data_IF_829370402162
#
_entry.id   IF_829370402162
#
_cell.length_a   1.000
_cell.length_b   1.000
_cell.length_c   1.000
_cell.angle_alpha   90.00
_cell.angle_beta   90.00
_cell.angle_gamma   90.00
#
_symmetry.space_group_name_H-M   'P 1'
#
loop_
_entity.id
_entity.type
_entity.pdbx_description
1 polymer ?
#
# COMPACT_ATOMS: atom_id res chain seq x y z
N UNK A 1 62.83 2.63 -22.12
CA UNK A 1 62.76 2.29 -20.89
C UNK A 1 61.29 1.37 -20.98
N UNK A 2 62.07 -0.05 -20.90
CA UNK A 2 61.04 -1.10 -20.95
C UNK A 2 60.17 -1.79 -19.97
N UNK A 3 58.92 -1.93 -20.30
CA UNK A 3 58.22 -2.61 -18.79
C UNK A 3 57.86 -3.58 -19.03
N UNK A 4 58.62 -4.59 -18.33
CA UNK A 4 58.32 -6.11 -18.06
C UNK A 4 57.14 -6.55 -17.69
N UNK A 5 56.26 -7.27 -18.55
CA UNK A 5 55.08 -8.29 -18.17
C UNK A 5 55.16 -9.42 -17.29
N UNK A 6 54.98 -9.91 -16.60
CA UNK A 6 54.92 -10.82 -15.21
C UNK A 6 53.68 -11.53 -15.73
N UNK A 7 53.81 -13.17 -16.45
CA UNK A 7 52.90 -13.86 -16.55
C UNK A 7 52.60 -14.87 -15.08
N UNK A 8 51.49 -15.13 -14.27
CA UNK A 8 50.92 -15.79 -13.70
C UNK A 8 51.06 -16.88 -13.82
N UNK A 9 51.50 -18.44 -13.28
CA UNK A 9 50.28 -19.66 -13.90
C UNK A 9 49.31 -19.73 -12.86
N UNK A 10 48.80 -20.24 -13.36
CA UNK A 10 47.65 -20.71 -12.51
C UNK A 10 47.71 -22.41 -12.19
N UNK A 11 48.03 -22.63 -11.01
CA UNK A 11 47.62 -24.41 -10.87
C UNK A 11 46.25 -24.43 -10.87
N UNK A 12 45.98 -25.55 -12.06
CA UNK A 12 44.50 -26.16 -12.03
C UNK A 12 44.75 -27.44 -11.27
N UNK A 13 44.62 -27.76 -9.78
CA UNK A 13 44.31 -29.11 -9.20
C UNK A 13 43.35 -30.16 -10.17
N UNK A 14 43.97 -31.19 -9.93
CA UNK A 14 43.11 -32.63 -10.44
C UNK A 14 41.79 -32.46 -9.93
N UNK A 15 40.95 -32.69 -11.03
CA UNK A 15 39.10 -32.88 -11.00
C UNK A 15 39.37 -34.41 -10.20
N UNK A 16 38.62 -34.58 -8.79
CA UNK A 16 38.29 -35.39 -8.21
C UNK A 16 37.14 -36.41 -8.40
N UNK A 17 37.48 -37.57 -9.40
CA UNK A 17 36.26 -38.01 -10.05
C UNK A 17 34.99 -38.60 -8.74
N UNK A 18 35.46 -38.80 -7.88
CA UNK A 18 34.35 -39.18 -6.48
C UNK A 18 33.30 -37.83 -6.53
N UNK A 19 33.56 -36.91 -6.81
CA UNK A 19 32.79 -35.60 -6.70
C UNK A 19 31.59 -35.80 -7.91
N UNK A 20 31.92 -36.31 -8.64
CA UNK A 20 30.74 -36.07 -10.22
C UNK A 20 29.75 -37.57 -9.65
N UNK A 21 30.07 -38.89 -9.08
CA UNK A 21 29.62 -39.43 -8.85
C UNK A 21 28.23 -39.02 -7.91
N UNK A 22 28.53 -38.58 -6.85
CA UNK A 22 27.36 -37.78 -5.88
C UNK A 22 26.74 -37.06 -6.21
N UNK A 23 27.11 -36.07 -7.66
CA UNK A 23 26.16 -35.11 -8.20
C UNK A 23 24.87 -36.02 -8.95
N UNK A 24 25.54 -36.73 -9.41
CA UNK A 24 24.53 -37.76 -10.78
C UNK A 24 23.83 -38.86 -10.04
N UNK A 25 24.14 -39.20 -8.63
CA UNK A 25 23.29 -39.69 -7.54
C UNK A 25 22.01 -38.83 -6.69
N UNK A 26 22.40 -37.53 -6.52
CA UNK A 26 21.29 -36.81 -6.14
C UNK A 26 20.39 -35.73 -6.79
N UNK A 27 20.88 -35.88 -8.37
CA UNK A 27 20.17 -35.55 -9.47
C UNK A 27 19.01 -36.50 -9.57
N UNK A 28 19.20 -38.48 -9.41
CA UNK A 28 18.45 -39.04 -10.01
C UNK A 28 17.79 -39.13 -8.70
N UNK A 29 18.00 -38.81 -7.90
CA UNK A 29 16.69 -39.06 -6.24
C UNK A 29 15.88 -38.07 -6.66
N UNK A 30 16.37 -37.01 -7.13
CA UNK A 30 15.28 -36.16 -7.00
C UNK A 30 14.53 -35.38 -8.31
N UNK A 31 14.70 -36.60 -9.29
CA UNK A 31 14.30 -36.79 -10.48
C UNK A 31 13.15 -38.18 -10.30
N UNK A 32 13.48 -39.56 -9.67
CA UNK A 32 12.37 -40.39 -8.90
C UNK A 32 11.59 -39.98 -7.69
N UNK A 33 12.19 -38.55 -7.31
CA UNK A 33 10.54 -38.09 -6.47
C UNK A 33 9.98 -37.50 -6.79
N UNK A 34 9.97 -36.42 -8.25
CA UNK A 34 9.33 -35.75 -8.99
C UNK A 34 8.51 -36.47 -10.01
N UNK A 35 9.05 -37.74 -10.12
CA UNK A 35 8.26 -38.88 -10.90
C UNK A 35 7.32 -39.47 -10.28
N UNK A 36 7.36 -39.62 -9.05
CA UNK A 36 6.48 -40.84 -8.22
C UNK A 36 5.42 -39.55 -7.83
N UNK A 37 5.81 -38.10 -7.47
CA UNK A 37 5.06 -37.56 -7.05
C UNK A 37 3.54 -37.23 -8.45
N UNK A 38 3.99 -36.85 -9.72
CA UNK A 38 3.15 -37.05 -10.76
C UNK A 38 2.49 -38.41 -11.08
N UNK A 39 3.14 -39.24 -10.21
CA UNK A 39 2.14 -40.80 -10.58
C UNK A 39 1.04 -41.07 -9.99
N UNK A 40 1.39 -40.12 -8.74
CA UNK A 40 0.45 -40.04 -7.53
C UNK A 40 -1.02 -39.33 -7.55
N UNK A 41 -0.60 -38.18 -8.79
CA UNK A 41 -1.94 -37.61 -9.09
C UNK A 41 -2.40 -37.87 -10.48
N UNK A 42 -2.14 -38.81 -11.16
CA UNK A 42 -2.82 -39.60 -12.23
C UNK A 42 -3.75 -40.44 -11.86
N UNK A 43 -3.79 -40.86 -10.73
CA UNK A 43 -4.52 -42.19 -10.14
C UNK A 43 -5.85 -41.72 -9.78
N UNK A 44 -5.77 -40.22 -9.17
CA UNK A 44 -6.63 -39.49 -8.66
C UNK A 44 -7.78 -39.08 -9.78
N UNK A 45 -7.57 -38.87 -10.82
CA UNK A 45 -8.56 -38.46 -11.63
C UNK A 45 -9.47 -39.47 -12.52
N UNK A 46 -9.43 -40.45 -12.16
CA UNK A 46 -9.68 -41.63 -12.94
C UNK A 46 -10.96 -41.80 -12.36
N UNK A 47 -12.47 -41.43 -12.51
CA UNK A 47 -13.57 -42.37 -11.54
C UNK A 47 -14.75 -41.49 -12.82
N UNK A 48 -14.87 -42.29 -14.02
CA UNK A 48 -16.36 -42.23 -14.07
C UNK A 48 -17.34 -43.27 -13.95
N UNK A 49 -18.64 -42.40 -13.17
CA UNK A 49 -19.77 -43.39 -12.89
C UNK A 49 -20.77 -41.90 -12.87
N UNK A 50 -22.09 -41.93 -13.52
CA UNK A 50 -23.25 -41.44 -13.90
C UNK A 50 -23.69 -41.73 -12.53
N UNK A 51 -23.94 -40.45 -11.53
CA UNK A 51 -25.34 -40.89 -11.05
C UNK A 51 -26.61 -39.78 -11.51
N UNK A 52 -27.38 -39.78 -11.96
CA UNK A 52 -28.71 -38.83 -12.53
C UNK A 52 -29.52 -39.72 -11.53
N UNK A 53 -30.33 -38.65 -10.62
CA UNK A 53 -31.92 -38.97 -9.46
C UNK A 53 -30.97 -38.98 -8.09
N UNK A 54 -31.27 -38.36 -7.23
CA UNK A 54 -31.24 -38.37 -6.24
C UNK A 54 -30.80 -36.40 -5.42
N UNK A 55 -31.89 -35.91 -5.68
CA UNK A 55 -32.36 -34.61 -4.52
C UNK A 55 -33.38 -33.94 -5.28
N UNK A 56 -34.44 -35.15 -5.14
CA UNK A 56 -36.04 -34.46 -4.78
C UNK A 56 -36.61 -34.65 -3.21
N UNK A 57 -35.88 -34.55 -2.30
CA UNK A 57 -36.48 -35.10 -1.07
C UNK A 57 -35.41 -34.26 0.15
N UNK A 58 -35.18 -32.89 -0.08
CA UNK A 58 -35.13 -32.24 1.39
C UNK A 58 -36.05 -30.90 0.99
N UNK A 59 -37.13 -31.07 1.29
CA UNK A 59 -38.67 -29.33 1.48
C UNK A 59 -38.89 -29.77 2.60
N UNK A 60 -38.21 -29.47 3.86
CA UNK A 60 -38.86 -28.96 4.50
C UNK A 60 -37.71 -28.11 5.67
N UNK A 61 -37.97 -26.72 6.05
CA UNK A 61 -37.25 -26.17 7.56
C UNK A 61 -35.92 -25.81 7.44
N UNK A 62 -36.14 -24.53 6.95
CA UNK A 62 -36.02 -23.39 8.02
C UNK A 62 -35.73 -22.12 6.78
N UNK A 63 -37.07 -21.51 7.01
CA UNK A 63 -37.23 -20.00 6.94
C UNK A 63 -36.43 -19.57 7.83
N UNK A 64 -35.40 -18.76 7.83
CA UNK A 64 -34.51 -17.64 8.48
C UNK A 64 -34.93 -16.67 7.92
N UNK A 65 -36.19 -15.99 8.58
CA UNK A 65 -36.66 -14.23 8.29
C UNK A 65 -35.97 -13.80 8.87
N UNK A 66 -35.26 -12.79 8.57
CA UNK A 66 -33.89 -11.65 9.03
C UNK A 66 -35.65 -10.32 9.11
N UNK A 67 -36.21 -10.77 10.22
CA UNK A 67 -37.02 -9.36 10.48
C UNK A 67 -35.88 -8.55 11.52
N UNK A 68 -35.45 -7.68 10.46
CA UNK A 68 -34.97 -6.25 11.52
C UNK A 68 -36.13 -4.97 11.68
N UNK A 69 -36.93 -5.75 12.60
CA UNK A 69 -38.01 -4.68 12.88
C UNK A 69 -36.83 -4.10 13.90
N UNK A 70 -37.19 -2.53 14.30
CA UNK A 70 -37.37 -1.20 15.22
C UNK A 70 -37.09 -1.76 16.68
N UNK A 71 -35.84 -1.81 17.20
CA UNK A 71 -35.95 -1.30 18.47
C UNK A 71 -34.76 -0.14 19.32
N UNK A 72 -35.60 1.20 18.76
CA UNK A 72 -34.66 2.38 19.65
C UNK A 72 -34.72 2.02 20.98
N UNK A 73 -33.58 2.27 21.56
CA UNK A 73 -33.94 2.73 22.55
C UNK A 73 -33.84 3.69 23.16
N UNK A 74 -34.68 3.65 24.04
CA UNK A 74 -35.52 5.29 24.53
C UNK A 74 -34.87 5.51 26.01
N UNK A 75 -33.96 6.79 25.93
CA UNK A 75 -33.48 7.78 26.98
C UNK A 75 -33.17 7.14 28.64
N UNK A 76 -32.10 7.09 28.97
CA UNK A 76 -31.61 7.04 30.32
C UNK A 76 -30.57 7.97 30.24
N UNK A 77 -30.66 8.83 31.24
CA UNK A 77 -30.04 10.03 31.59
C UNK A 77 -28.58 10.49 31.43
N UNK A 78 -28.61 11.55 31.34
CA UNK A 78 -27.07 12.51 31.20
C UNK A 78 -26.64 12.58 32.87
N UNK A 79 -24.86 11.57 31.88
CA UNK A 79 -24.31 12.13 33.10
C UNK A 79 -23.25 13.20 32.42
N UNK A 80 -23.75 14.29 32.97
CA UNK A 80 -22.63 15.69 32.87
C UNK A 80 -21.17 15.05 32.69
N UNK A 81 -20.49 15.27 31.86
CA UNK A 81 -20.42 16.49 30.86
C UNK A 81 -19.54 17.25 31.91
N UNK A 82 -17.61 16.60 31.28
CA UNK A 82 -16.86 17.37 31.79
C UNK A 82 -15.40 16.85 31.19
N UNK A 83 -15.34 15.84 30.03
CA UNK A 83 -14.34 15.38 29.67
C UNK A 83 -14.30 15.73 28.00
N UNK A 84 -15.87 16.41 27.42
CA UNK A 84 -15.49 17.27 26.02
C UNK A 84 -14.82 18.20 25.76
N UNK A 85 -14.85 18.94 26.60
CA UNK A 85 -14.19 20.33 26.90
C UNK A 85 -12.54 20.67 26.92
N UNK A 86 -12.28 19.87 27.29
CA UNK A 86 -10.46 19.90 26.92
C UNK A 86 -9.68 19.31 25.92
N UNK A 87 -10.63 18.50 25.53
CA UNK A 87 -10.14 17.91 23.54
C UNK A 87 -10.38 19.18 22.75
N UNK A 88 -11.30 20.34 22.92
CA UNK A 88 -10.98 21.67 21.60
C UNK A 88 -10.02 22.81 22.12
N UNK A 89 -9.33 22.92 23.08
CA UNK A 89 -8.35 23.60 23.45
C UNK A 89 -6.77 23.63 22.72
N UNK A 90 -6.86 22.39 22.31
CA UNK A 90 -5.43 21.46 21.55
C UNK A 90 -5.63 21.76 19.83
N UNK A 91 -6.16 22.35 19.52
CA UNK A 91 -6.82 22.25 17.83
C UNK A 91 -5.17 23.27 17.21
N UNK A 92 -5.17 24.33 18.07
CA UNK A 92 -4.57 24.94 17.45
C UNK A 92 -3.07 24.84 17.37
N UNK A 93 -2.39 24.06 17.76
CA UNK A 93 -1.04 23.94 17.87
C UNK A 93 -0.35 22.61 16.79
N UNK A 94 -0.92 22.76 15.37
CA UNK A 94 -0.35 21.66 14.35
C UNK A 94 0.19 22.81 14.12
N UNK A 95 2.12 22.06 13.75
CA UNK A 95 2.89 23.04 13.66
C UNK A 95 3.00 23.54 12.09
N UNK A 96 3.44 24.49 11.71
CA UNK A 96 3.57 25.12 10.18
C UNK A 96 2.44 25.51 9.77
N UNK A 97 1.05 25.48 10.29
CA UNK A 97 0.31 25.90 9.91
C UNK A 97 0.11 28.13 9.73
N UNK A 98 0.83 28.51 10.12
CA UNK A 98 1.08 29.67 10.04
C UNK A 98 2.05 29.83 8.28
N UNK A 99 3.20 29.36 8.75
CA UNK A 99 4.02 29.56 7.20
C UNK A 99 3.41 28.49 6.26
N UNK A 100 2.55 27.39 5.92
CA UNK A 100 1.52 26.88 4.92
C UNK A 100 0.67 28.55 4.60
N UNK A 101 0.34 29.59 6.15
CA UNK A 101 -0.74 30.38 5.14
C UNK A 101 -0.21 31.04 5.08
N UNK A 102 1.73 32.01 5.20
CA UNK A 102 2.55 32.90 4.20
C UNK A 102 2.56 32.36 2.89
N UNK A 103 2.46 30.79 2.63
CA UNK A 103 2.48 30.40 1.30
C UNK A 103 1.41 29.77 0.46
N UNK A 104 0.23 30.57 1.15
CA UNK A 104 -1.18 30.48 0.59
C UNK A 104 -1.33 28.79 0.20
N UNK A 105 -0.54 27.74 0.94
CA UNK A 105 -0.94 26.25 1.06
C UNK A 105 -2.36 25.91 1.69
N UNK A 106 -3.26 26.29 0.86
CA UNK A 106 -4.81 25.84 1.56
C UNK A 106 -5.17 24.43 1.49
N UNK A 107 -5.09 23.56 0.77
CA UNK A 107 -5.05 22.10 0.64
C UNK A 107 -3.92 21.51 2.11
N UNK A 108 -2.54 21.47 2.40
CA UNK A 108 -1.69 21.29 3.33
C UNK A 108 -2.10 21.82 4.55
N UNK A 109 -2.43 23.05 3.97
CA UNK A 109 -3.25 23.25 5.77
C UNK A 109 -4.51 22.51 6.23
N UNK A 110 -4.93 22.41 5.70
CA UNK A 110 -6.14 21.54 5.69
C UNK A 110 -5.99 20.17 6.26
N UNK A 111 -5.01 19.63 5.34
CA UNK A 111 -4.65 18.15 5.72
C UNK A 111 -3.84 18.05 7.25
N UNK A 112 -2.87 19.13 7.12
CA UNK A 112 -2.19 19.12 8.42
C UNK A 112 -3.18 19.63 9.93
N UNK A 113 -4.01 20.07 9.46
CA UNK A 113 -4.59 20.43 10.63
C UNK A 113 -6.01 19.39 10.92
N UNK A 114 -6.37 18.66 10.15
CA UNK A 114 -6.61 17.43 10.15
C UNK A 114 -6.36 16.44 11.17
N UNK A 115 -4.92 16.07 10.11
CA UNK A 115 -4.29 14.76 10.86
C UNK A 115 -3.67 15.21 12.25
N UNK A 116 -3.19 16.09 12.73
CA UNK A 116 -2.63 16.52 13.43
C UNK A 116 -4.09 16.04 15.40
N UNK A 117 -5.60 16.79 14.80
CA UNK A 117 -6.54 16.48 15.41
C UNK A 117 -7.05 15.36 15.42
N UNK A 118 -6.78 14.46 14.44
CA UNK A 118 -7.50 13.19 14.36
C UNK A 118 -6.21 11.99 14.43
N UNK A 119 -4.75 12.23 13.96
CA UNK A 119 -3.81 11.29 14.35
C UNK A 119 -3.75 10.45 16.00
N UNK A 120 -4.07 10.93 17.14
CA UNK A 120 -4.13 10.08 18.10
C UNK A 120 -5.21 9.23 18.72
N UNK A 121 -6.29 9.50 17.86
CA UNK A 121 -8.13 9.12 17.68
C UNK A 121 -8.09 7.63 16.79
N UNK A 122 -6.60 7.12 16.01
CA UNK A 122 -6.70 6.72 15.50
C UNK A 122 -7.68 4.93 15.69
N UNK A 123 -6.51 4.33 16.82
CA UNK A 123 -6.33 3.51 17.19
C UNK A 123 -7.82 3.23 17.67
N UNK A 124 -8.65 4.31 18.59
CA UNK A 124 -9.87 3.54 18.92
C UNK A 124 -11.11 3.73 17.87
N UNK A 125 -10.67 4.59 16.79
CA UNK A 125 -11.59 4.91 15.77
C UNK A 125 -11.62 3.59 14.76
N UNK A 126 -10.88 2.62 14.39
CA UNK A 126 -10.42 2.08 13.67
C UNK A 126 -10.01 0.41 14.04
N UNK A 127 -10.17 -0.89 13.80
CA UNK A 127 -9.84 -1.96 14.15
C UNK A 127 -8.41 -2.17 13.59
N UNK A 128 -8.01 -2.55 14.17
CA UNK A 128 -6.19 -3.41 13.92
C UNK A 128 -6.43 -3.72 13.06
N UNK A 129 -7.05 -4.75 12.27
CA UNK A 129 -7.15 -5.34 10.67
C UNK A 129 -6.74 -4.04 9.60
N UNK A 130 -7.60 -3.19 9.64
CA UNK A 130 -7.16 -2.00 8.68
C UNK A 130 -6.03 -1.28 9.04
N UNK A 131 -5.29 -1.13 10.40
CA UNK A 131 -4.16 -0.65 10.61
C UNK A 131 -3.06 -1.33 10.98
N UNK A 132 -2.07 -1.23 10.06
CA UNK A 132 -0.49 -2.17 9.43
C UNK A 132 0.54 -0.80 9.62
N UNK A 133 1.46 -1.28 9.95
CA UNK A 133 2.51 -0.64 9.47
C UNK A 133 2.99 -1.01 8.38
N UNK A 134 3.83 -0.42 7.59
CA UNK A 134 4.19 -0.97 6.26
C UNK A 134 6.07 -1.26 6.60
N UNK A 135 6.38 -0.73 7.51
CA UNK A 135 7.83 -0.87 8.30
C UNK A 135 8.51 -2.56 8.34
N UNK A 136 7.73 -3.32 9.54
CA UNK A 136 8.40 -4.44 9.59
C UNK A 136 8.22 -5.37 8.84
N UNK A 137 7.07 -5.25 8.01
CA UNK A 137 7.05 -6.89 7.32
C UNK A 137 7.30 -6.32 6.07
N UNK A 138 7.76 -5.45 5.41
CA UNK A 138 7.81 -5.09 3.95
C UNK A 138 9.32 -4.50 3.62
N UNK A 139 10.06 -3.95 4.97
CA UNK A 139 11.72 -3.05 4.67
C UNK A 139 10.85 -1.85 3.65
N UNK A 140 10.29 -1.54 3.83
CA UNK A 140 9.36 -0.22 2.71
C UNK A 140 9.63 1.36 3.57
N UNK A 141 10.00 1.14 4.85
CA UNK A 141 10.54 2.79 5.23
C UNK A 141 11.86 3.09 4.16
N UNK A 142 11.28 4.12 3.66
CA UNK A 142 12.71 4.93 3.09
C UNK A 142 12.17 6.22 2.94
N UNK A 143 12.93 7.03 3.14
CA UNK A 143 12.79 8.83 3.08
C UNK A 143 13.66 9.21 2.02
N UNK A 144 13.58 10.54 1.71
CA UNK A 144 15.04 11.26 0.84
C UNK A 144 15.28 12.67 1.94
N UNK A 145 16.74 12.72 2.70
CA UNK A 145 17.18 13.37 3.12
C UNK A 145 17.32 14.72 2.88
N UNK A 146 16.16 15.84 3.19
CA UNK A 146 16.30 17.22 2.13
C UNK A 146 17.11 18.28 2.28
N UNK A 147 17.30 17.73 3.98
CA UNK A 147 18.67 18.96 4.33
C UNK A 147 19.01 18.69 5.53
N UNK A 148 19.76 19.07 6.43
CA UNK A 148 19.84 18.90 8.03
C UNK A 148 18.54 18.60 9.02
N UNK A 149 17.57 19.46 8.58
CA UNK A 149 16.52 19.53 9.40
C UNK A 149 15.56 18.32 8.98
N UNK A 150 15.56 18.00 7.51
CA UNK A 150 13.87 17.69 7.10
C UNK A 150 14.38 16.44 6.48
N UNK A 151 13.28 15.41 6.24
CA UNK A 151 13.07 14.19 5.39
C UNK A 151 12.26 13.70 4.27
N UNK A 152 12.25 13.82 3.34
CA UNK A 152 10.62 13.24 2.77
C UNK A 152 10.51 12.20 2.57
N UNK A 153 9.21 11.39 3.39
CA UNK A 153 8.68 10.52 3.81
C UNK A 153 8.04 9.78 2.37
N UNK A 154 8.68 8.56 1.41
CA UNK A 154 7.76 8.34 0.40
C UNK A 154 6.77 7.70 0.90
N UNK A 155 5.27 8.22 0.01
CA UNK A 155 4.50 7.25 -0.25
C UNK A 155 3.83 6.68 -1.20
N UNK A 156 4.12 5.88 -1.65
CA UNK A 156 4.13 5.33 -2.83
C UNK A 156 2.87 6.28 -3.44
N UNK A 157 3.11 6.75 -5.20
CA UNK A 157 1.86 7.95 -5.66
C UNK A 157 1.78 9.03 -5.12
N UNK A 158 2.58 9.30 -4.24
CA UNK A 158 2.76 10.35 -3.94
C UNK A 158 3.75 11.24 -3.73
N UNK A 159 4.55 11.50 -4.93
CA UNK A 159 5.45 12.65 -5.48
C UNK A 159 6.81 12.22 -5.45
N UNK A 160 7.35 10.91 -4.72
CA UNK A 160 8.80 10.66 -4.56
C UNK A 160 9.62 10.51 -5.56
N UNK A 161 8.97 9.73 -6.77
CA UNK A 161 10.03 10.46 -7.97
C UNK A 161 10.76 11.44 -8.01
N UNK A 162 9.65 12.66 -7.67
CA UNK A 162 9.73 14.07 -8.15
C UNK A 162 10.55 14.59 -7.09
N UNK A 163 10.54 13.58 -6.36
CA UNK A 163 11.69 14.21 -4.90
C UNK A 163 13.20 13.59 -5.42
N UNK A 164 12.81 12.45 -5.26
CA UNK A 164 14.34 11.82 -6.11
C UNK A 164 14.93 12.82 -7.29
N UNK A 165 14.22 13.13 -8.13
CA UNK A 165 14.61 13.76 -9.30
C UNK A 165 15.17 15.10 -9.06
N UNK A 166 14.12 16.04 -8.22
CA UNK A 166 14.45 17.27 -7.71
C UNK A 166 15.87 17.41 -6.91
N UNK A 167 15.94 16.71 -5.96
CA UNK A 167 17.05 16.24 -4.87
C UNK A 167 18.43 15.64 -5.46
N UNK A 168 18.27 15.04 -6.54
CA UNK A 168 19.69 13.80 -6.51
C UNK A 168 19.82 12.76 -5.83
N UNK A 169 18.59 13.02 -4.48
CA UNK A 169 18.90 12.37 -3.60
C UNK A 169 18.84 10.43 -3.38
N UNK A 170 19.52 9.66 -3.03
CA UNK A 170 19.49 8.26 -2.87
C UNK A 170 18.38 8.41 -1.48
N UNK A 171 17.50 6.80 -1.53
CA UNK A 171 16.83 6.34 -0.07
C UNK A 171 17.78 6.16 0.94
N UNK A 172 17.22 6.58 2.03
CA UNK A 172 17.56 6.53 3.18
C UNK A 172 16.69 5.91 4.40
N UNK A 173 17.71 5.10 5.13
CA UNK A 173 17.02 4.41 6.25
C UNK A 173 16.45 5.02 7.45
N UNK A 174 15.21 4.06 8.05
CA UNK A 174 15.45 4.99 9.64
C UNK A 174 16.71 5.33 9.91
N UNK A 175 17.60 4.57 10.02
CA UNK A 175 18.60 5.72 11.07
C UNK A 175 19.40 6.69 10.32
N UNK A 176 19.57 6.47 8.79
CA UNK A 176 20.44 7.68 8.29
C UNK A 176 19.27 8.81 8.42
N UNK A 177 17.71 8.53 8.57
CA UNK A 177 16.68 9.83 8.57
C UNK A 177 17.39 10.60 10.14
N UNK A 178 17.65 9.87 10.91
CA UNK A 178 18.21 10.46 12.26
C UNK A 178 16.95 11.25 12.99
N UNK A 179 17.12 12.49 13.31
CA UNK A 179 16.06 13.24 14.11
C UNK A 179 15.85 14.30 13.40
N UNK A 180 15.40 14.33 12.33
CA UNK A 180 14.97 15.04 11.54
C UNK A 180 13.51 15.10 11.24
N UNK A 181 12.46 15.88 11.08
CA UNK A 181 11.37 16.05 10.59
C UNK A 181 11.12 15.66 9.39
N UNK A 182 9.70 14.79 9.47
CA UNK A 182 9.98 13.58 8.87
C UNK A 182 8.08 14.40 7.33
N UNK A 183 8.36 14.99 6.67
CA UNK A 183 7.53 15.63 5.94
C UNK A 183 7.11 14.26 4.56
N UNK A 184 5.64 14.71 4.28
CA UNK A 184 4.82 13.69 3.65
C UNK A 184 3.94 14.30 2.56
N UNK A 185 3.48 13.91 1.61
CA UNK A 185 2.52 14.33 0.83
C UNK A 185 1.38 13.48 0.52
N UNK A 186 0.23 13.78 0.45
CA UNK A 186 -0.93 12.81 0.61
C UNK A 186 -1.44 13.42 -0.92
N UNK A 187 -2.56 12.63 -1.43
CA UNK A 187 -3.50 12.83 -2.63
C UNK A 187 -4.58 12.14 -2.18
N UNK A 188 -5.59 12.57 -3.00
CA UNK A 188 -7.41 12.38 -3.03
C UNK A 188 -6.79 10.63 -2.84
N UNK A 189 -7.47 9.76 -2.04
CA UNK A 189 -7.55 8.58 -1.90
C UNK A 189 -7.71 7.69 -2.77
N UNK A 190 -8.88 7.99 -3.73
CA UNK A 190 -9.16 7.09 -4.36
C UNK A 190 -8.11 6.98 -5.78
N UNK A 191 -7.71 8.35 -6.09
CA UNK A 191 -7.01 8.93 -6.83
C UNK A 191 -5.27 7.98 -6.59
N UNK A 192 -5.03 8.04 -5.44
CA UNK A 192 -3.89 7.27 -5.24
C UNK A 192 -3.85 5.69 -5.32
N UNK A 193 -5.38 5.02 -4.75
CA UNK A 193 -5.27 3.67 -4.89
C UNK A 193 -5.79 3.57 -6.48
N UNK A 194 -6.14 3.99 -7.56
CA UNK A 194 -6.41 3.75 -8.89
C UNK A 194 -4.87 4.05 -9.48
N UNK A 195 -3.56 4.98 -8.92
CA UNK A 195 -2.27 5.09 -9.13
C UNK A 195 -1.81 3.77 -8.95
N UNK A 196 -1.82 3.03 -7.75
CA UNK A 196 -1.96 2.09 -7.88
C UNK A 196 -1.92 0.97 -8.58
N UNK A 197 -3.18 1.05 -8.29
CA UNK A 197 -3.86 -0.60 -9.79
C UNK A 197 -2.87 0.26 -11.47
N UNK A 198 -3.13 1.04 -11.74
CA UNK A 198 -2.39 1.87 -13.13
C UNK A 198 -0.86 1.24 -13.01
N UNK A 199 -0.41 1.41 -12.18
CA UNK A 199 1.40 1.21 -11.74
C UNK A 199 1.81 -0.18 -12.18
N UNK A 200 0.53 -1.13 -11.10
CA UNK A 200 0.62 -2.73 -11.23
C UNK A 200 0.26 -3.45 -12.53
N UNK A 201 -0.83 -2.80 -13.27
CA UNK A 201 -1.24 -3.13 -14.47
C UNK A 201 0.00 -3.06 -15.52
N UNK A 202 0.45 -1.60 -15.04
CA UNK A 202 1.98 -1.82 -16.17
C UNK A 202 3.17 -2.73 -15.68
N UNK A 203 3.16 -2.37 -15.12
CA UNK A 203 4.39 -3.89 -14.38
C UNK A 203 4.33 -4.79 -14.58
N UNK A 204 2.88 -5.34 -14.70
CA UNK A 204 2.60 -7.17 -14.31
C UNK A 204 2.07 -7.30 -15.23
N UNK A 205 2.02 -6.69 -16.27
CA UNK A 205 1.04 -7.24 -18.07
C UNK A 205 0.65 -8.37 -18.03
N UNK A 206 1.72 -9.69 -17.94
CA UNK A 206 1.30 -10.95 -17.72
C UNK A 206 0.19 -11.42 -16.86
N UNK A 207 0.52 -10.50 -15.53
CA UNK A 207 -0.84 -11.18 -14.66
C UNK A 207 -2.19 -10.27 -14.41
N UNK A 208 -1.55 -8.97 -14.69
CA UNK A 208 -3.10 -8.27 -15.23
C UNK A 208 -3.68 -8.02 -16.39
N UNK A 209 -3.05 -8.14 -17.61
CA UNK A 209 -3.20 -8.13 -18.88
C UNK A 209 -4.46 -8.92 -18.93
N UNK A 210 -4.49 -10.33 -18.88
CA UNK A 210 -5.49 -11.63 -18.21
C UNK A 210 -7.33 -11.27 -18.08
N UNK A 211 -7.26 -9.73 -17.13
CA UNK A 211 -8.26 -9.53 -16.90
C UNK A 211 -8.83 -8.20 -18.17
N UNK A 212 -7.71 -7.43 -18.53
CA UNK A 212 -7.88 -6.32 -19.64
C UNK A 212 -8.41 -6.81 -20.82
N UNK A 213 -8.51 -8.03 -21.11
CA UNK A 213 -8.95 -8.76 -22.38
C UNK A 213 -10.58 -9.44 -22.36
N UNK A 214 -10.72 -9.34 -20.91
CA UNK A 214 -12.09 -9.98 -20.56
C UNK A 214 -12.77 -9.93 -20.07
N UNK A 215 -12.81 -8.98 -18.78
CA UNK A 215 -13.37 -8.16 -17.77
C UNK A 215 -13.84 -6.71 -18.23
N UNK A 216 -14.94 -5.87 -17.91
CA UNK A 216 -15.57 -4.77 -18.14
C UNK A 216 -14.15 -4.10 -16.90
N UNK A 217 -14.80 -2.59 -17.35
CA UNK A 217 -13.88 -1.78 -16.20
C UNK A 217 -14.12 -1.62 -14.83
N UNK A 218 -15.07 -1.94 -14.46
CA UNK A 218 -15.36 -2.18 -13.23
C UNK A 218 -15.38 -3.66 -12.58
N UNK A 219 -15.54 -4.57 -13.25
CA UNK A 219 -14.83 -5.56 -13.01
C UNK A 219 -13.44 -6.08 -12.56
N UNK A 220 -12.76 -5.62 -13.56
CA UNK A 220 -11.27 -5.12 -13.51
C UNK A 220 -11.10 -4.40 -12.08
N UNK A 221 -11.46 -3.43 -11.76
CA UNK A 221 -11.32 -3.22 -10.61
C UNK A 221 -11.78 -3.68 -9.23
N UNK A 222 -12.98 -4.35 -9.27
CA UNK A 222 -13.27 -5.29 -8.24
C UNK A 222 -12.20 -6.38 -7.96
N UNK A 223 -11.81 -7.05 -9.04
CA UNK A 223 -10.61 -7.67 -9.32
C UNK A 223 -9.35 -7.38 -8.41
N UNK A 224 -8.75 -6.12 -8.64
CA UNK A 224 -7.96 -5.46 -8.41
C UNK A 224 -7.84 -4.78 -6.68
N UNK A 225 -9.18 -4.60 -6.18
CA UNK A 225 -9.53 -4.75 -4.79
C UNK A 225 -9.41 -5.99 -4.17
N UNK A 226 -9.48 -6.85 -4.47
CA UNK A 226 -9.67 -8.31 -3.97
C UNK A 226 -8.30 -8.80 -3.78
N UNK A 227 -7.52 -8.44 -5.02
CA UNK A 227 -6.30 -8.62 -4.75
C UNK A 227 -5.00 -8.35 -3.98
N UNK A 228 -5.32 -7.19 -3.78
CA UNK A 228 -5.09 -6.17 -3.01
C UNK A 228 -4.98 -6.49 -1.30
N UNK A 229 -6.36 -6.73 -1.49
CA UNK A 229 -7.48 -6.53 0.27
C UNK A 229 -5.92 -8.27 0.53
N UNK A 230 -6.50 -9.17 -0.18
CA UNK A 230 -6.00 -10.56 0.14
C UNK A 230 -4.38 -10.59 0.01
N UNK A 231 -3.81 -10.04 -1.09
CA UNK A 231 -2.52 -9.79 -0.31
C UNK A 231 -1.68 -9.08 0.66
N UNK A 232 -2.62 -8.19 1.15
CA UNK A 232 -1.99 -7.39 2.53
C UNK A 232 -2.79 -8.36 3.62
N UNK A 233 -3.33 -9.24 3.71
CA UNK A 233 -4.01 -10.26 4.60
C UNK A 233 -2.84 -11.13 4.54
N UNK A 234 -2.49 -11.77 3.54
CA UNK A 234 -1.55 -13.08 3.83
C UNK A 234 -0.03 -11.90 3.59
N UNK A 235 0.59 -10.90 3.69
CA UNK A 235 1.87 -10.07 3.59
C UNK A 235 1.77 -10.02 5.25
N UNK A 236 0.76 -9.30 5.47
CA UNK A 236 1.22 -8.64 7.07
C UNK A 236 0.12 -9.48 7.95
N UNK A 237 -0.45 -10.23 7.74
CA UNK A 237 -1.27 -11.06 8.85
C UNK A 237 -0.64 -12.55 8.71
N UNK A 238 -0.22 -13.10 7.72
CA UNK A 238 -0.05 -14.63 7.59
C UNK A 238 1.45 -15.13 7.88
N UNK A 239 2.78 -13.71 8.12
CA UNK A 239 3.93 -13.98 7.94
C UNK A 239 4.75 -14.27 7.12
N UNK A 240 4.27 -13.93 5.64
CA UNK A 240 4.85 -14.94 4.74
C UNK A 240 5.59 -14.10 3.85
N UNK A 241 6.89 -14.50 3.25
CA UNK A 241 7.75 -13.51 2.42
C UNK A 241 6.90 -13.10 1.55
N UNK A 242 6.40 -11.89 1.31
CA UNK A 242 6.22 -11.05 -0.04
C UNK A 242 7.38 -11.31 -1.25
N UNK A 243 8.82 -11.58 -0.67
CA UNK A 243 9.66 -11.69 -1.56
C UNK A 243 9.52 -12.94 -3.04
N UNK A 244 8.65 -13.57 -3.03
CA UNK A 244 8.20 -14.52 -4.25
C UNK A 244 6.99 -14.00 -5.00
N UNK A 245 6.05 -12.96 -4.87
CA UNK A 245 4.65 -12.91 -5.28
C UNK A 245 4.61 -11.27 -6.01
N UNK A 246 5.24 -10.84 -7.23
CA UNK A 246 5.34 -9.68 -7.82
C UNK A 246 3.94 -9.38 -7.58
N UNK A 247 2.93 -9.93 -7.75
CA UNK A 247 1.80 -9.12 -6.89
C UNK A 247 1.51 -8.33 -5.75
N UNK A 248 2.22 -9.01 -4.35
CA UNK A 248 2.47 -8.44 -3.23
C UNK A 248 2.74 -7.01 -3.38
N UNK A 249 4.02 -6.69 -3.49
CA UNK A 249 4.86 -5.72 -3.28
C UNK A 249 4.51 -4.42 -4.43
N UNK A 250 3.49 -4.94 -5.30
CA UNK A 250 2.64 -3.93 -6.20
C UNK A 250 1.38 -3.75 -5.80
N UNK A 251 0.78 -4.21 -4.81
CA UNK A 251 -0.93 -4.05 -3.81
C UNK A 251 -0.18 -2.69 -2.79
N UNK A 252 0.78 -2.96 -2.44
CA UNK A 252 1.65 -1.88 -1.67
C UNK A 252 1.40 -0.39 -2.32
N UNK A 253 1.16 -0.06 -3.47
CA UNK A 253 0.77 0.85 -4.54
C UNK A 253 -0.16 1.44 -4.10
N UNK A 254 -1.28 0.22 -3.71
CA UNK A 254 -2.75 0.85 -3.82
C UNK A 254 -3.37 0.80 -2.42
N UNK A 255 -2.14 0.78 -0.83
CA UNK A 255 -2.77 0.18 0.47
C UNK A 255 -3.39 2.08 0.65
N UNK A 256 -3.76 2.06 1.72
CA UNK A 256 -3.91 3.23 2.62
C UNK A 256 -2.89 4.30 2.79
N UNK A 257 -2.80 5.14 2.29
CA UNK A 257 -1.35 6.45 2.27
C UNK A 257 -1.21 6.33 4.13
N UNK A 258 -2.28 6.57 4.88
CA UNK A 258 -1.97 6.35 6.54
C UNK A 258 -1.20 5.49 7.05
N UNK A 259 -1.20 4.02 6.33
CA UNK A 259 -0.11 3.18 6.59
C UNK A 259 1.22 3.52 6.54
N UNK A 260 1.81 3.95 5.68
CA UNK A 260 3.04 4.43 5.47
C UNK A 260 3.25 5.41 6.52
N UNK A 261 2.74 6.06 7.35
CA UNK A 261 2.99 6.42 8.63
C UNK A 261 2.97 6.55 9.53
N UNK A 262 2.57 5.20 9.81
CA UNK A 262 2.35 4.18 11.35
C UNK A 262 3.46 3.50 11.57
N UNK A 263 4.18 3.54 12.50
CA UNK A 263 5.48 2.80 12.68
C UNK A 263 4.75 1.70 13.69
N UNK A 264 5.54 0.44 14.20
CA UNK A 264 5.59 -0.59 15.26
C UNK A 264 6.35 0.24 16.37
N UNK A 265 5.49 -0.33 17.51
CA UNK A 265 6.62 0.69 18.85
C UNK A 265 7.41 -0.93 18.78
N UNK A 266 8.65 -0.59 20.16
CA UNK A 266 9.23 -1.64 20.22
C UNK A 266 8.34 -2.65 21.05
N UNK A 267 7.48 -2.42 21.27
CA UNK A 267 6.55 -3.70 21.87
C UNK A 267 5.98 -4.59 21.35
N UNK A 268 6.32 -4.35 20.02
CA UNK A 268 6.00 -4.86 19.07
C UNK A 268 4.66 -5.19 18.33
N UNK A 269 3.64 -4.34 19.30
CA UNK A 269 2.35 -4.25 19.46
C UNK A 269 1.19 -3.19 19.50
N UNK A 270 2.38 -1.83 19.30
CA UNK A 270 1.01 -0.41 19.39
C UNK A 270 1.64 0.15 17.84
N UNK A 271 0.11 0.40 17.70
CA UNK A 271 0.42 0.99 16.17
C UNK A 271 0.29 2.67 17.17
N UNK A 272 1.74 3.12 16.36
CA UNK A 272 1.92 4.56 16.50
C UNK A 272 2.29 5.30 15.20
N UNK A 273 1.99 6.42 15.36
CA UNK A 273 2.59 7.44 14.19
C UNK A 273 3.98 7.78 14.85
N UNK A 274 5.20 8.01 13.37
CA UNK A 274 6.11 8.24 13.67
C UNK A 274 6.10 9.59 14.37
N UNK A 275 6.55 9.55 15.38
CA UNK A 275 6.75 11.24 15.95
C UNK A 275 7.17 12.14 15.11
N UNK A 276 7.74 11.92 14.44
CA UNK A 276 8.97 13.03 13.48
C UNK A 276 8.19 13.35 12.45
N UNK A 277 6.98 12.45 11.57
CA UNK A 277 6.00 12.76 10.87
C UNK A 277 5.22 14.28 11.30
N UNK A 278 5.54 15.49 11.13
CA UNK A 278 4.92 16.77 11.54
C UNK A 278 4.69 17.19 10.67
N UNK A 279 4.47 16.93 9.24
CA UNK A 279 4.50 17.97 8.10
C UNK A 279 3.79 17.06 7.12
N UNK A 280 2.48 17.81 7.07
CA UNK A 280 1.61 16.52 6.03
C UNK A 280 1.05 17.52 4.76
N UNK A 281 1.62 17.51 3.55
CA UNK A 281 1.23 18.46 2.40
C UNK A 281 0.06 18.05 1.57
N UNK A 282 -0.12 18.41 0.37
CA UNK A 282 -0.85 18.15 -0.80
C UNK A 282 0.32 18.11 -2.22
N UNK A 283 -0.36 16.93 -2.11
CA UNK A 283 0.45 16.65 -3.34
C UNK A 283 0.97 17.90 -4.65
N UNK A 284 -0.97 18.38 -4.69
CA UNK A 284 -0.57 19.33 -5.29
C UNK A 284 0.11 21.02 -5.09
N UNK A 285 0.64 20.78 -4.18
CA UNK A 285 1.27 21.97 -3.68
C UNK A 285 2.67 21.70 -3.10
N UNK A 286 3.31 20.52 -3.58
CA UNK A 286 4.37 20.23 -3.51
C UNK A 286 5.67 20.98 -3.99
N UNK A 287 5.67 22.04 -4.72
CA UNK A 287 6.52 23.28 -5.04
C UNK A 287 6.86 24.26 -3.84
N UNK A 288 5.66 24.61 -3.34
CA UNK A 288 5.02 25.61 -2.15
C UNK A 288 5.96 24.67 -0.40
N UNK A 289 5.67 23.37 -0.82
CA UNK A 289 6.18 22.20 0.14
C UNK A 289 7.49 22.21 0.21
N UNK A 290 8.16 22.53 -0.83
CA UNK A 290 9.41 22.42 -1.39
C UNK A 290 10.38 23.42 -0.71
N UNK A 291 9.02 24.40 -0.77
CA UNK A 291 9.96 26.10 -0.20
C UNK A 291 9.87 26.17 1.23
N UNK A 292 8.79 26.05 1.60
CA UNK A 292 8.33 25.70 3.38
C UNK A 292 9.91 24.90 3.63
N UNK A 293 10.18 23.90 3.15
CA UNK A 293 11.36 23.02 4.24
C UNK A 293 12.33 23.60 3.31
N UNK A 294 12.76 24.59 3.02
CA UNK A 294 13.94 25.18 2.18
C UNK A 294 14.67 24.59 1.07
N UNK A 295 13.60 23.95 0.38
CA UNK A 295 14.19 23.75 -1.27
C UNK A 295 13.69 24.25 -1.97
N UNK A 296 14.34 24.43 -3.15
CA UNK A 296 14.20 25.14 -4.62
C UNK A 296 13.42 24.47 -5.28
N UNK A 297 12.43 24.62 -5.44
CA UNK A 297 11.77 23.71 -6.51
C UNK A 297 12.40 23.88 -8.24
N UNK A 298 12.49 23.19 -8.77
CA UNK A 298 12.78 22.98 -10.45
C UNK A 298 11.66 23.05 -11.08
N UNK A 299 10.50 24.13 -11.36
CA UNK A 299 10.09 24.28 -12.57
C UNK A 299 10.51 23.19 -13.67
N UNK A 300 11.55 23.52 -14.57
CA UNK A 300 12.20 23.34 -15.68
C UNK A 300 12.23 21.47 -15.78
N UNK A 301 12.61 21.05 -14.90
CA UNK A 301 13.02 19.63 -15.34
C UNK A 301 11.57 18.89 -15.12
N UNK A 302 11.40 18.26 -16.40
CA UNK A 302 10.35 17.33 -16.24
C UNK A 302 10.01 16.02 -15.61
N UNK A 303 8.48 16.07 -15.01
CA UNK A 303 8.23 15.34 -14.12
C UNK A 303 8.41 14.16 -14.57
N UNK A 304 8.90 13.32 -13.50
CA UNK A 304 9.72 12.31 -13.75
C UNK A 304 8.53 11.19 -13.90
N UNK A 305 8.55 10.00 -14.79
CA UNK A 305 6.95 8.78 -15.21
C UNK A 305 5.70 9.31 -14.36
N UNK A 306 5.84 10.32 -15.43
CA UNK A 306 4.01 11.01 -15.38
C UNK A 306 3.49 10.09 -16.06
N UNK A 307 2.11 9.37 -15.49
CA UNK A 307 1.38 8.07 -16.06
C UNK A 307 1.02 8.89 -17.19
N UNK A 308 0.66 9.57 -16.89
CA UNK A 308 -0.68 10.47 -18.14
C UNK A 308 -0.02 10.57 -19.80
N UNK A 309 1.67 10.17 -19.53
CA UNK A 309 2.49 10.47 -21.23
C UNK A 309 2.63 9.37 -21.87
N UNK A 310 2.85 7.91 -20.37
CA UNK A 310 2.72 6.86 -20.92
C UNK A 310 1.26 5.85 -21.76
N UNK A 311 0.95 6.07 -23.00
CA UNK A 311 0.29 5.23 -23.68
C UNK A 311 -0.53 3.84 -22.95
N UNK A 312 0.75 3.32 -22.87
CA UNK A 312 0.29 1.68 -22.24
C UNK A 312 -0.51 2.38 -20.75
N UNK A 313 -0.01 3.27 -19.74
CA UNK A 313 -0.99 3.29 -19.08
C UNK A 313 -1.87 3.86 -18.83
N UNK A 314 -2.35 4.79 -20.12
CA UNK A 314 -3.43 5.16 -20.15
C UNK A 314 -4.48 4.65 -20.70
N UNK A 315 -4.29 3.73 -21.91
CA UNK A 315 -4.78 2.79 -22.84
C UNK A 315 -5.59 1.36 -22.19
N UNK A 316 -4.57 0.78 -21.48
CA UNK A 316 -4.73 -0.36 -20.96
C UNK A 316 -5.07 -0.25 -19.29
N UNK A 317 -4.64 0.62 -18.48
CA UNK A 317 -5.12 1.10 -17.17
C UNK A 317 -5.83 2.11 -16.94
N UNK A 318 -6.85 2.67 -17.64
CA UNK A 318 -7.24 4.39 -17.46
C UNK A 318 -7.57 4.18 -15.87
N UNK A 319 -7.66 5.55 -15.13
CA UNK A 319 -8.34 5.59 -13.84
C UNK A 319 -9.28 6.66 -13.82
N UNK A 320 -10.87 6.25 -14.30
CA UNK A 320 -11.70 6.50 -14.52
C UNK A 320 -12.66 6.74 -13.65
N UNK A 321 -12.68 7.57 -12.57
CA UNK A 321 -13.43 7.10 -11.47
C UNK A 321 -15.21 6.85 -11.89
N UNK A 322 -16.09 7.72 -13.18
CA UNK A 322 -16.77 7.82 -13.06
C UNK A 322 -17.00 6.45 -14.50
N UNK A 323 -16.40 5.78 -14.19
CA UNK A 323 -16.90 4.65 -14.55
C UNK A 323 -17.00 3.49 -13.99
N UNK A 324 -16.91 3.62 -12.48
CA UNK A 324 -17.35 2.51 -11.43
C UNK A 324 -18.76 2.36 -11.39
N UNK A 325 -19.18 1.76 -10.60
CA UNK A 325 -20.18 1.36 -10.12
C UNK A 325 -20.12 1.86 -8.62
N UNK A 326 -21.56 1.91 -8.20
CA UNK A 326 -21.80 2.70 -7.03
C UNK A 326 -20.82 1.96 -5.85
N UNK A 327 -21.32 0.44 -5.74
CA UNK A 327 -21.06 -0.49 -5.16
C UNK A 327 -19.79 -1.02 -4.73
N UNK A 328 -18.98 -0.31 -6.37
CA UNK A 328 -17.83 -0.61 -6.51
C UNK A 328 -17.01 0.42 -5.25
N UNK A 329 -17.38 1.41 -5.89
CA UNK A 329 -16.62 3.17 -5.13
C UNK A 329 -16.85 2.95 -3.88
N UNK A 330 -18.02 2.21 -3.37
CA UNK A 330 -18.20 1.90 -1.77
C UNK A 330 -17.35 1.47 -1.28
N UNK A 331 -16.77 0.15 -1.47
CA UNK A 331 -16.00 -1.00 -1.77
C UNK A 331 -14.64 -0.34 -1.42
N UNK A 332 -14.52 0.58 -1.88
CA UNK A 332 -12.97 1.57 -2.29
C UNK A 332 -12.99 2.48 -1.38
N UNK A 333 -14.04 2.85 -1.03
CA UNK A 333 -14.04 4.13 0.01
C UNK A 333 -13.52 3.32 1.36
N UNK A 334 -14.07 2.25 1.83
CA UNK A 334 -14.36 1.45 3.25
C UNK A 334 -13.21 1.07 3.16
N UNK A 335 -12.15 0.40 1.92
CA UNK A 335 -10.84 0.19 1.67
C UNK A 335 -9.65 1.26 2.56
N UNK A 336 -10.39 2.59 1.55
CA UNK A 336 -9.51 3.87 1.91
C UNK A 336 -9.35 4.83 3.30
N UNK A 337 -10.84 4.32 3.75
CA UNK A 337 -11.39 4.89 4.69
C UNK A 337 -10.51 5.85 5.78
N UNK A 338 -9.57 5.26 6.32
CA UNK A 338 -8.27 5.56 7.07
C UNK A 338 -7.79 6.93 6.86
N UNK A 339 -7.38 6.90 5.00
CA UNK A 339 -7.17 8.06 4.61
C UNK A 339 -8.04 9.15 5.01
N UNK A 340 -9.58 9.43 4.88
CA UNK A 340 -10.31 10.26 4.74
C UNK A 340 -10.55 10.94 6.18
N UNK A 341 -10.30 10.05 6.85
CA UNK A 341 -10.40 10.23 8.47
C UNK A 341 -9.08 10.91 8.98
N UNK A 342 -8.13 10.63 8.37
CA UNK A 342 -6.87 11.61 8.38
C UNK A 342 -6.54 13.06 7.73
N UNK A 343 -7.33 13.16 6.49
CA UNK A 343 -6.75 13.83 5.77
C UNK A 343 -7.83 14.76 5.20
N UNK A 344 -8.26 16.12 4.82
CA UNK A 344 -9.44 16.66 4.74
C UNK A 344 -9.85 16.78 3.41
N UNK A 345 -10.13 15.50 2.49
CA UNK A 345 -10.42 15.67 1.39
C UNK A 345 -11.79 14.94 1.04
N UNK A 346 -12.37 15.69 -0.04
CA UNK A 346 -14.31 15.88 -0.12
C UNK A 346 -13.98 14.16 -0.22
N UNK A 347 -15.06 13.65 -0.01
CA UNK A 347 -15.46 12.09 0.35
C UNK A 347 -16.75 11.98 -1.19
N UNK A 348 -16.52 11.20 -1.95
CA UNK A 348 -17.67 10.75 -2.93
C UNK A 348 -19.23 10.89 -2.13
N UNK A 349 -20.26 11.45 -3.03
CA UNK A 349 -21.40 11.16 -2.31
C UNK A 349 -22.24 9.88 -1.86
N UNK A 350 -21.62 8.85 -3.07
CA UNK A 350 -21.95 7.29 -2.76
C UNK A 350 -21.37 7.33 -1.47
N UNK A 351 -20.51 7.33 -0.85
CA UNK A 351 -19.13 7.15 0.16
C UNK A 351 -19.75 7.70 1.61
N UNK A 352 -20.71 9.01 1.70
CA UNK A 352 -20.87 9.21 2.82
C UNK A 352 -22.04 8.28 3.30
N UNK A 353 -22.51 7.62 2.83
CA UNK A 353 -23.11 6.61 3.35
C UNK A 353 -23.18 4.93 3.96
N UNK A 354 -21.50 5.11 4.14
CA UNK A 354 -20.62 3.58 4.35
C UNK A 354 -19.94 4.37 6.04
#
# INVERSE_FOLDING_TARGET
>A
MVRLIRRRKLHTKPFDARSLTVVVLVSAIAFLEIFGFVRERQQLFGVEVAIGSLVASISNSSKIHLDLQDSLPTTAASTKGEDAQDANKNISNAPFLPEMAKLQMRLSARHQEKFHRNKDLLASNFPEDVLYSMDPFTKQFYAFNLNPQFAFRHIYKNGGTTVERQTGLTRSTPEQVGNRTIVATVRDPIDHWLAGWQECGFRLPKVMGKYNQTLDYDSRIRQWLWEVDHSIQQTVFQKGPCERQRLCTCALHSVPQANFLIGVNDDGGTLLFDPRVTLIGDLQELPELFRLVGLEYNTSMDAGNQASQNVAKVDYFPKKKHLLSNATLQRICQFVRVDYFLFDFEMPETCRQT
#
